data_IF_961042942606
#
_entry.id   IF_961042942606
#
_cell.length_a   1.000
_cell.length_b   1.000
_cell.length_c   1.000
_cell.angle_alpha   90.00
_cell.angle_beta   90.00
_cell.angle_gamma   90.00
#
_symmetry.space_group_name_H-M   'P 1'
#
loop_
_entity.id
_entity.type
_entity.pdbx_description
1 polymer ?
#
# COMPACT_ATOMS: atom_id res chain seq x y z
N UNK A 1 -0.91 -19.75 -11.68
CA UNK A 1 -1.56 -20.86 -10.52
C UNK A 1 -0.48 -20.72 -9.30
N UNK A 2 -1.30 -20.19 -8.21
CA UNK A 2 -0.71 -20.07 -6.77
C UNK A 2 -1.12 -20.79 -5.60
N UNK A 3 -2.07 -22.21 -6.40
CA UNK A 3 -2.21 -23.35 -5.65
C UNK A 3 -1.37 -24.21 -5.35
N UNK A 4 -0.92 -24.18 -3.70
CA UNK A 4 -0.08 -25.11 -3.44
C UNK A 4 1.46 -24.83 -3.17
N UNK A 5 1.25 -23.35 -3.95
CA UNK A 5 2.74 -22.56 -4.08
C UNK A 5 3.06 -21.56 -2.96
N UNK A 6 4.41 -21.55 -2.58
CA UNK A 6 4.60 -20.71 -1.58
C UNK A 6 5.20 -18.91 -1.87
N UNK A 7 4.57 -18.27 -1.47
CA UNK A 7 4.00 -16.86 -1.43
C UNK A 7 4.65 -16.10 -0.44
N UNK A 8 5.50 -15.11 -0.36
CA UNK A 8 6.42 -14.32 0.53
C UNK A 8 6.05 -13.28 0.65
N UNK A 9 5.53 -12.23 1.61
CA UNK A 9 5.26 -10.62 1.72
C UNK A 9 4.53 -10.64 3.43
N UNK A 10 4.89 -9.25 3.33
CA UNK A 10 4.39 -8.60 4.43
C UNK A 10 3.05 -8.97 5.10
N UNK A 11 2.54 -9.69 6.45
CA UNK A 11 0.85 -9.87 6.60
C UNK A 11 0.60 -8.53 7.07
N UNK A 12 -0.60 -8.73 6.91
CA UNK A 12 -1.59 -7.82 7.57
C UNK A 12 -1.23 -6.19 6.71
N UNK A 13 -1.21 -5.92 5.70
CA UNK A 13 -0.91 -4.78 4.78
C UNK A 13 -1.72 -5.20 3.61
N UNK A 14 -1.98 -4.25 2.29
CA UNK A 14 -2.37 -3.91 1.17
C UNK A 14 -1.88 -5.07 0.35
N UNK A 15 -0.66 -5.26 0.60
CA UNK A 15 -0.15 -5.95 -0.11
C UNK A 15 -0.58 -7.78 -0.26
N UNK A 16 -0.99 -7.77 1.34
CA UNK A 16 -1.53 -9.42 1.47
C UNK A 16 -3.03 -9.29 1.25
N UNK A 17 -3.87 -8.20 1.58
CA UNK A 17 -5.33 -7.95 0.92
C UNK A 17 -5.31 -8.16 -0.77
N UNK A 18 -3.93 -7.97 -1.60
CA UNK A 18 -4.49 -7.73 -2.72
C UNK A 18 -4.35 -9.25 -3.07
N UNK A 19 -3.29 -9.84 -2.48
CA UNK A 19 -3.10 -11.49 -2.53
C UNK A 19 -4.60 -12.08 -2.72
N UNK A 20 -5.25 -11.77 -1.27
CA UNK A 20 -6.24 -12.21 -1.10
C UNK A 20 -7.24 -12.60 -2.03
N UNK A 21 -7.57 -11.04 -2.25
CA UNK A 21 -8.50 -10.33 -2.99
C UNK A 21 -8.08 -11.33 -4.42
N UNK A 22 -7.05 -11.15 -5.09
CA UNK A 22 -6.80 -12.03 -6.52
C UNK A 22 -6.98 -13.44 -6.16
N UNK A 23 -6.85 -13.76 -5.30
CA UNK A 23 -7.35 -15.71 -4.89
C UNK A 23 -8.83 -16.21 -5.28
N UNK A 24 -9.25 -15.20 -4.29
CA UNK A 24 -10.47 -15.32 -4.36
C UNK A 24 -11.94 -14.97 -5.37
N UNK A 25 -11.17 -13.76 -6.30
CA UNK A 25 -11.51 -13.59 -7.36
C UNK A 25 -11.27 -14.78 -8.89
N UNK A 26 -10.48 -15.58 -8.40
CA UNK A 26 -10.44 -16.85 -9.15
C UNK A 26 -11.01 -17.98 -8.63
N UNK A 27 -11.44 -18.06 -6.86
CA UNK A 27 -12.42 -19.17 -6.47
C UNK A 27 -11.36 -19.81 -5.86
N UNK A 28 -9.93 -19.30 -5.57
CA UNK A 28 -9.05 -19.99 -4.76
C UNK A 28 -8.94 -19.89 -3.28
N UNK A 29 -9.03 -20.74 -2.40
CA UNK A 29 -9.31 -20.46 -1.56
C UNK A 29 -7.55 -19.78 -0.91
N UNK A 30 -7.40 -18.53 -0.01
CA UNK A 30 -6.50 -18.18 0.63
C UNK A 30 -5.41 -19.16 1.17
N UNK A 31 -6.03 -20.45 2.08
CA UNK A 31 -5.94 -21.38 2.83
C UNK A 31 -4.66 -22.70 2.01
N UNK A 32 -5.28 -22.57 0.45
CA UNK A 32 -4.30 -23.40 -0.76
C UNK A 32 -2.84 -23.06 -0.82
N UNK A 33 -2.62 -21.77 -0.73
CA UNK A 33 -1.47 -21.23 -0.86
C UNK A 33 -0.98 -21.08 0.78
N UNK A 34 0.50 -21.21 0.68
CA UNK A 34 2.04 -21.50 1.42
C UNK A 34 1.76 -20.27 1.93
N UNK A 35 1.45 -19.45 2.29
CA UNK A 35 1.77 -17.55 2.83
C UNK A 35 3.26 -17.67 3.76
N UNK A 36 4.08 -17.31 3.18
CA UNK A 36 5.04 -16.29 4.87
C UNK A 36 5.21 -15.68 4.95
N UNK A 37 5.12 -14.74 6.24
CA UNK A 37 5.15 -13.42 6.55
C UNK A 37 6.77 -13.00 6.38
N UNK A 38 6.75 -12.05 6.00
CA UNK A 38 8.11 -11.59 5.50
C UNK A 38 8.12 -10.12 4.83
N UNK A 39 9.43 -9.43 5.38
CA UNK A 39 9.67 -8.15 4.85
C UNK A 39 10.06 -8.23 3.15
N UNK A 40 9.51 -6.78 2.49
CA UNK A 40 9.64 -6.74 0.81
C UNK A 40 10.91 -6.84 0.34
N UNK A 41 12.03 -6.51 0.64
CA UNK A 41 13.06 -6.90 0.45
C UNK A 41 13.89 -8.33 0.52
N UNK A 42 13.29 -8.74 1.83
CA UNK A 42 13.89 -10.41 1.86
C UNK A 42 13.22 -11.44 1.03
N UNK A 43 11.39 -10.97 0.91
CA UNK A 43 10.77 -11.33 0.24
C UNK A 43 10.68 -11.45 -1.39
N UNK A 44 11.15 -10.35 -1.95
CA UNK A 44 11.89 -10.61 -2.76
C UNK A 44 13.28 -11.12 -3.48
N UNK A 45 14.42 -10.88 -2.76
CA UNK A 45 15.11 -11.45 -2.44
C UNK A 45 14.77 -13.40 -2.60
N UNK A 46 14.41 -13.71 -1.56
CA UNK A 46 13.92 -15.22 -1.69
C UNK A 46 13.34 -15.15 -3.13
N UNK A 47 12.67 -14.88 -3.47
CA UNK A 47 11.65 -15.62 -4.75
C UNK A 47 12.76 -15.05 -5.90
N UNK A 48 13.64 -14.38 -6.29
CA UNK A 48 14.89 -14.20 -6.87
C UNK A 48 15.77 -15.12 -6.85
N UNK A 49 15.94 -15.94 -5.57
CA UNK A 49 16.70 -17.19 -5.17
C UNK A 49 15.80 -18.51 -5.44
N UNK A 50 14.96 -18.39 -6.30
CA UNK A 50 13.80 -19.34 -6.35
C UNK A 50 13.95 -20.21 -4.79
N UNK A 51 13.56 -19.63 -3.58
CA UNK A 51 13.21 -20.02 -2.53
C UNK A 51 11.60 -19.81 -1.88
N UNK A 52 10.73 -19.13 -3.45
CA UNK A 52 9.64 -18.98 -2.89
C UNK A 52 8.99 -18.34 -4.52
N UNK A 53 8.28 -19.12 -4.52
CA UNK A 53 7.21 -19.30 -5.81
C UNK A 53 7.28 -17.38 -6.67
N UNK A 54 6.24 -16.85 -5.32
CA UNK A 54 6.17 -15.69 -6.20
C UNK A 54 6.33 -14.45 -4.35
N UNK A 55 6.32 -13.58 -4.24
CA UNK A 55 6.85 -12.43 -3.24
C UNK A 55 5.39 -11.69 -4.11
N UNK A 56 5.28 -10.50 -2.93
CA UNK A 56 4.39 -9.33 -2.72
C UNK A 56 5.20 -8.33 -2.82
N UNK A 57 4.82 -7.72 -3.46
CA UNK A 57 6.01 -5.93 -3.77
C UNK A 57 5.16 -4.87 -4.16
N UNK A 58 6.20 -4.05 -4.11
CA UNK A 58 5.07 -2.59 -4.44
C UNK A 58 6.24 -1.56 -5.11
N UNK A 59 5.57 -0.28 -5.79
CA UNK A 59 6.84 0.44 -5.82
C UNK A 59 7.74 0.24 -6.50
N UNK A 60 9.03 0.64 -6.14
CA UNK A 60 10.41 0.21 -7.29
C UNK A 60 10.67 -1.52 -7.11
N UNK A 61 10.29 -2.09 -5.90
CA UNK A 61 10.56 -3.38 -6.39
C UNK A 61 9.91 -4.57 -7.43
N UNK A 62 8.62 -3.64 -7.96
CA UNK A 62 8.17 -4.33 -8.76
C UNK A 62 9.13 -4.59 -10.43
N UNK A 63 9.68 -3.11 -10.38
CA UNK A 63 10.28 -2.76 -11.44
C UNK A 63 11.19 -4.00 -11.60
N UNK A 64 12.35 -4.03 -10.41
CA UNK A 64 13.70 -4.61 -10.29
C UNK A 64 13.45 -5.83 -9.68
N UNK A 65 12.30 -6.40 -9.71
CA UNK A 65 11.89 -7.74 -9.73
C UNK A 65 11.65 -8.30 -11.43
N UNK A 66 10.98 -7.49 -11.82
CA UNK A 66 10.76 -7.86 -13.30
C UNK A 66 12.37 -7.30 -14.19
N UNK A 67 13.08 -6.37 -14.17
CA UNK A 67 14.32 -6.08 -14.69
C UNK A 67 15.03 -7.63 -14.03
N UNK A 68 14.68 -8.47 -13.64
CA UNK A 68 15.43 -9.54 -12.81
C UNK A 68 14.99 -10.83 -13.38
N UNK A 69 14.25 -10.52 -14.24
CA UNK A 69 13.03 -12.09 -15.16
C UNK A 69 11.96 -12.15 -14.20
N UNK A 70 11.30 -11.54 -13.25
CA UNK A 70 10.26 -12.09 -12.65
C UNK A 70 8.93 -11.64 -13.37
N UNK A 71 7.89 -12.19 -13.12
CA UNK A 71 6.94 -11.61 -13.84
C UNK A 71 5.68 -11.14 -12.85
N UNK A 72 5.27 -9.94 -13.32
CA UNK A 72 4.18 -9.66 -12.59
C UNK A 72 2.94 -10.79 -12.78
N UNK A 73 1.83 -11.13 -11.80
CA UNK A 73 0.97 -12.00 -12.15
C UNK A 73 -0.03 -11.37 -11.92
N UNK A 74 -0.43 -10.13 -10.67
CA UNK A 74 -1.75 -9.25 -10.34
C UNK A 74 -1.25 -8.56 -9.69
N UNK A 75 -2.24 -7.72 -10.03
CA UNK A 75 -1.87 -6.61 -9.10
C UNK A 75 -3.31 -5.98 -8.17
N UNK A 76 -3.35 -4.98 -7.80
CA UNK A 76 -4.26 -3.76 -6.77
C UNK A 76 -5.59 -3.57 -7.94
N UNK A 77 -5.82 -3.36 -8.92
CA UNK A 77 -6.68 -2.81 -9.88
C UNK A 77 -7.94 -3.64 -10.26
N UNK A 78 -8.83 -3.20 -10.11
CA UNK A 78 -10.07 -3.94 -10.39
C UNK A 78 -10.02 -5.01 -9.40
N UNK A 79 -9.36 -5.20 -7.95
CA UNK A 79 -9.22 -6.43 -7.06
C UNK A 79 -9.34 -5.43 -5.51
N UNK A 80 -9.01 -4.45 -5.26
CA UNK A 80 -9.00 -3.79 -3.93
C UNK A 80 -9.00 -2.53 -4.59
N UNK A 81 -8.97 -0.67 -3.43
CA UNK A 81 -9.31 0.43 -3.50
C UNK A 81 -7.78 0.64 -2.61
N UNK A 82 -6.48 0.53 -2.82
CA UNK A 82 -5.33 1.06 -1.52
C UNK A 82 -5.49 2.22 -1.38
N UNK A 83 -5.86 2.78 -0.20
CA UNK A 83 -6.09 3.54 0.44
C UNK A 83 -4.88 4.00 1.44
N UNK A 84 -3.78 4.89 1.19
CA UNK A 84 -2.62 5.04 2.52
C UNK A 84 -2.81 6.12 2.47
N UNK A 85 -2.79 6.34 4.26
CA UNK A 85 -3.15 7.39 4.65
C UNK A 85 -1.45 7.80 5.88
N UNK A 86 -1.47 8.87 6.21
CA UNK A 86 -0.87 9.38 7.42
C UNK A 86 -1.44 8.98 8.87
N UNK A 87 -0.62 8.42 9.57
CA UNK A 87 -1.32 8.14 10.92
C UNK A 87 -0.67 8.41 12.17
N UNK A 88 -1.13 8.80 13.24
CA UNK A 88 -0.20 9.15 14.37
C UNK A 88 -0.75 8.34 15.40
N UNK A 89 -0.56 7.79 16.49
CA UNK A 89 -0.90 7.22 17.37
C UNK A 89 -1.92 8.08 18.13
N UNK A 90 -3.02 7.63 19.01
CA UNK A 90 -3.76 8.47 19.50
C UNK A 90 -3.73 9.17 20.95
N UNK A 91 -1.96 8.68 21.36
CA UNK A 91 -1.75 9.30 22.77
C UNK A 91 -0.93 11.16 21.96
N UNK A 92 -0.01 11.02 20.98
CA UNK A 92 0.54 11.38 20.34
C UNK A 92 -0.44 12.74 19.71
N UNK A 93 -1.27 12.50 18.94
CA UNK A 93 -3.18 12.96 18.60
C UNK A 93 -3.29 14.15 20.32
N UNK A 94 -3.19 13.12 21.02
CA UNK A 94 -4.36 13.86 21.83
C UNK A 94 -3.17 14.79 22.80
N UNK A 95 -1.99 14.43 23.03
CA UNK A 95 -0.80 15.50 23.93
C UNK A 95 -0.38 16.48 23.07
N UNK A 96 -0.63 16.23 21.64
CA UNK A 96 0.39 17.29 20.25
C UNK A 96 -0.71 17.35 19.62
N UNK A 97 -1.88 17.95 19.60
CA UNK A 97 -2.93 18.72 18.38
C UNK A 97 -2.26 19.87 17.57
N UNK A 98 -1.10 20.75 18.13
CA UNK A 98 -1.05 21.57 17.51
C UNK A 98 0.17 20.72 16.43
N UNK A 99 0.83 19.96 16.64
CA UNK A 99 2.03 19.50 15.96
C UNK A 99 1.16 18.30 14.59
N UNK A 100 -0.02 17.55 15.26
CA UNK A 100 -0.65 17.02 13.49
C UNK A 100 -1.04 17.77 12.96
N UNK A 101 -2.02 19.31 13.95
CA UNK A 101 -2.35 20.19 12.51
C UNK A 101 -1.19 20.60 11.54
N UNK A 102 0.12 21.03 12.21
CA UNK A 102 1.36 21.48 11.46
C UNK A 102 1.52 20.54 10.80
N UNK A 103 1.32 19.18 10.77
CA UNK A 103 2.20 17.68 10.13
C UNK A 103 1.05 17.92 8.68
N UNK A 104 -0.17 18.13 8.68
CA UNK A 104 -0.99 18.06 7.73
C UNK A 104 -1.11 19.52 7.10
N UNK A 105 -0.53 20.40 7.28
CA UNK A 105 -0.35 21.69 6.65
C UNK A 105 0.65 21.43 6.04
N UNK A 106 1.83 21.11 6.27
CA UNK A 106 3.30 20.82 5.72
C UNK A 106 3.26 19.70 4.73
N UNK A 107 2.26 18.92 4.74
CA UNK A 107 1.79 17.31 3.77
C UNK A 107 1.28 18.14 2.61
N UNK A 108 0.30 18.94 2.82
CA UNK A 108 -0.45 19.81 1.99
C UNK A 108 0.70 20.60 1.18
N UNK A 109 1.27 21.35 1.62
CA UNK A 109 2.28 22.16 1.09
C UNK A 109 3.69 21.55 0.34
N UNK A 110 3.73 20.62 0.47
CA UNK A 110 4.55 18.99 -0.21
C UNK A 110 3.92 18.44 -1.23
N UNK A 111 2.71 18.19 -1.61
CA UNK A 111 1.70 18.13 -2.37
C UNK A 111 1.65 19.15 -3.06
N UNK A 112 1.30 20.41 -3.02
CA UNK A 112 1.20 21.36 -3.53
C UNK A 112 2.78 21.77 -4.05
N UNK A 113 3.41 21.71 -3.74
CA UNK A 113 5.18 22.03 -4.28
C UNK A 113 5.41 20.51 -5.50
N UNK A 114 5.07 19.37 -5.31
CA UNK A 114 5.28 17.99 -6.03
C UNK A 114 4.52 18.68 -7.29
N UNK A 115 3.18 19.26 -7.34
CA UNK A 115 2.21 19.91 -8.42
C UNK A 115 3.01 20.52 -9.15
N UNK A 116 3.81 21.77 -8.46
CA UNK A 116 4.30 22.91 -9.42
C UNK A 116 5.98 22.79 -9.76
N UNK A 117 6.71 21.68 -8.89
CA UNK A 117 7.96 21.29 -9.15
C UNK A 117 7.83 19.76 -9.96
N UNK A 118 6.87 19.32 -10.77
CA UNK A 118 7.00 17.91 -11.39
C UNK A 118 8.44 17.10 -11.82
N UNK A 119 9.14 17.99 -13.06
CA UNK A 119 10.31 17.67 -12.96
C UNK A 119 11.15 17.32 -11.62
N UNK A 120 11.13 18.29 -10.53
CA UNK A 120 12.35 18.06 -9.73
C UNK A 120 11.54 16.90 -8.49
N UNK A 121 10.82 17.15 -8.32
CA UNK A 121 10.13 16.16 -7.62
C UNK A 121 10.50 14.06 -8.13
N UNK A 122 10.24 14.08 -9.19
CA UNK A 122 9.96 12.74 -10.24
C UNK A 122 11.84 12.96 -9.83
N UNK A 123 13.26 13.88 -9.97
CA UNK A 123 14.44 13.39 -9.79
C UNK A 123 14.72 12.77 -8.45
N UNK A 124 13.84 13.65 -7.22
CA UNK A 124 13.74 13.19 -6.28
C UNK A 124 13.48 12.43 -5.66
N UNK A 125 12.40 11.83 -5.98
CA UNK A 125 11.52 10.63 -5.66
C UNK A 125 12.76 9.22 -6.88
N UNK A 126 12.89 9.48 -7.84
CA UNK A 126 14.18 8.60 -8.82
C UNK A 126 15.52 7.95 -7.85
N UNK A 127 15.94 9.24 -7.32
CA UNK A 127 17.15 9.01 -6.08
C UNK A 127 16.81 8.71 -5.10
N UNK A 128 15.60 8.78 -4.54
CA UNK A 128 15.42 8.01 -3.39
C UNK A 128 14.89 6.73 -3.50
N UNK A 129 14.18 6.49 -4.37
CA UNK A 129 14.13 4.77 -4.72
C UNK A 129 15.08 3.92 -5.38
N UNK A 130 16.19 4.77 -6.30
CA UNK A 130 17.55 4.46 -6.91
C UNK A 130 16.71 3.41 -8.04
N UNK A 131 15.98 4.45 -8.86
CA UNK A 131 15.59 4.04 -9.78
C UNK A 131 15.41 5.07 -11.16
N UNK A 132 15.38 5.28 -12.52
CA UNK A 132 15.35 5.90 -13.16
C UNK A 132 14.46 6.98 -13.34
N UNK A 133 13.87 8.18 -13.70
CA UNK A 133 13.70 9.21 -13.68
C UNK A 133 12.19 8.79 -14.33
N UNK A 134 12.26 8.08 -15.60
CA UNK A 134 11.36 7.82 -16.19
C UNK A 134 10.20 6.62 -15.46
N UNK A 135 11.19 5.50 -14.53
CA UNK A 135 10.30 4.75 -13.84
C UNK A 135 9.71 5.34 -12.81
N UNK A 136 10.48 6.92 -12.41
CA UNK A 136 9.52 7.10 -11.13
C UNK A 136 8.44 8.05 -11.95
N UNK A 137 8.25 8.35 -13.01
CA UNK A 137 7.16 9.29 -14.09
C UNK A 137 6.19 7.93 -14.01
N UNK A 138 6.36 6.86 -14.04
CA UNK A 138 5.50 5.78 -14.39
C UNK A 138 5.34 5.44 -13.26
N UNK A 139 5.64 5.12 -11.93
CA UNK A 139 4.86 5.35 -10.18
C UNK A 139 4.04 6.48 -10.59
N UNK A 140 4.48 7.73 -10.53
CA UNK A 140 3.65 8.53 -10.29
C UNK A 140 2.41 9.27 -10.68
N UNK A 141 2.47 8.48 -12.34
CA UNK A 141 1.53 8.50 -12.79
C UNK A 141 0.18 7.60 -12.35
N UNK A 142 0.76 6.58 -11.82
CA UNK A 142 -0.36 5.59 -11.03
C UNK A 142 -0.47 5.88 -9.28
N UNK A 143 -0.17 7.25 -9.20
CA UNK A 143 -0.19 7.59 -8.08
C UNK A 143 -1.00 8.57 -8.14
N UNK A 144 -2.39 8.77 -6.85
CA UNK A 144 -3.35 10.18 -6.48
C UNK A 144 -2.90 10.60 -5.17
N UNK A 145 -2.42 11.43 -5.26
CA UNK A 145 -2.27 12.23 -3.79
C UNK A 145 -3.48 13.03 -3.39
N UNK A 146 -3.73 12.81 -2.81
CA UNK A 146 -4.68 13.19 -2.17
C UNK A 146 -4.66 14.23 -0.52
N UNK A 147 -4.85 15.12 -0.78
CA UNK A 147 -4.32 15.77 0.66
C UNK A 147 -6.20 15.55 2.20
N UNK A 148 -6.99 15.36 2.06
CA UNK A 148 -8.41 15.54 2.50
C UNK A 148 -9.06 14.60 2.11
N UNK A 149 -9.60 13.88 3.37
CA UNK A 149 -10.20 12.38 3.26
C UNK A 149 -11.82 13.05 2.94
N UNK A 150 -12.48 12.81 1.80
CA UNK A 150 -13.94 12.51 1.65
C UNK A 150 -14.83 11.64 2.17
N UNK A 151 -16.00 11.76 2.21
CA UNK A 151 -17.17 10.52 2.54
C UNK A 151 -17.15 9.16 2.01
N UNK A 152 -16.51 9.78 0.46
CA UNK A 152 -16.55 8.42 -0.25
C UNK A 152 -15.24 7.61 0.24
N UNK A 153 -13.71 7.74 0.86
CA UNK A 153 -13.14 7.70 1.66
C UNK A 153 -12.84 6.97 2.83
N UNK A 154 -13.92 7.63 3.78
CA UNK A 154 -14.58 6.85 4.89
C UNK A 154 -15.49 5.34 4.49
N UNK A 155 -15.87 5.35 2.96
CA UNK A 155 -16.85 4.24 3.01
C UNK A 155 -15.83 3.29 2.45
N UNK A 156 -15.23 3.54 1.39
CA UNK A 156 -14.36 2.53 1.17
C UNK A 156 -13.53 1.98 2.72
N UNK A 157 -13.04 2.88 3.18
CA UNK A 157 -12.03 2.31 4.98
C UNK A 157 -13.14 1.48 5.68
N UNK A 158 -14.42 1.60 5.63
CA UNK A 158 -15.43 0.45 5.88
C UNK A 158 -15.49 -0.43 5.19
N UNK A 159 -15.60 -0.61 3.80
CA UNK A 159 -15.37 -1.78 3.06
C UNK A 159 -14.13 -2.42 2.80
N UNK A 160 -13.23 -2.17 3.32
CA UNK A 160 -12.27 -2.43 3.39
C UNK A 160 -11.52 -3.39 4.85
N UNK A 161 -12.36 -2.20 6.09
CA UNK A 161 -12.84 -3.54 7.03
C UNK A 161 -13.36 -4.01 7.11
N UNK A 162 -14.54 -4.56 6.66
CA UNK A 162 -15.19 -5.55 6.12
C UNK A 162 -14.61 -6.83 5.82
N UNK A 163 -13.85 -6.33 4.36
CA UNK A 163 -13.00 -7.29 3.64
C UNK A 163 -12.67 -8.18 4.42
N UNK A 164 -11.06 -7.25 5.38
CA UNK A 164 -10.28 -7.57 6.14
C UNK A 164 -10.97 -8.68 7.79
N UNK A 165 -11.96 -8.58 7.90
CA UNK A 165 -12.93 -9.35 8.88
C UNK A 165 -13.60 -10.67 8.42
N UNK A 166 -14.30 -10.68 7.16
CA UNK A 166 -14.47 -11.36 6.03
C UNK A 166 -13.55 -12.82 5.77
N UNK A 167 -12.20 -11.82 5.57
CA UNK A 167 -10.73 -12.89 5.37
C UNK A 167 -10.29 -13.36 6.80
N UNK A 168 -10.66 -12.78 8.07
CA UNK A 168 -9.88 -13.24 9.26
C UNK A 168 -8.49 -12.32 9.38
N UNK A 169 -8.52 -11.62 8.65
CA UNK A 169 -7.10 -10.35 8.69
C UNK A 169 -7.05 -9.48 9.98
N UNK A 170 -8.33 -9.21 10.24
CA UNK A 170 -8.78 -8.45 11.26
C UNK A 170 -9.64 -9.05 12.50
N UNK A 171 -9.30 -9.15 13.63
CA UNK A 171 -10.10 -9.50 14.93
C UNK A 171 -11.40 -8.50 15.45
N UNK A 172 -11.18 -7.69 14.97
CA UNK A 172 -12.53 -6.67 15.40
C UNK A 172 -12.89 -5.66 14.81
N UNK A 173 -14.28 -5.17 14.80
CA UNK A 173 -14.16 -3.98 13.51
C UNK A 173 -13.59 -2.61 14.53
N UNK A 174 -13.62 -1.52 14.19
CA UNK A 174 -13.36 -0.07 14.70
C UNK A 174 -13.92 0.79 13.76
N UNK A 175 -14.52 1.91 14.76
CA UNK A 175 -15.27 2.87 14.39
C UNK A 175 -14.68 3.82 13.87
N UNK A 176 -14.36 4.22 12.28
CA UNK A 176 -13.93 5.07 11.28
C UNK A 176 -13.85 5.99 11.31
N UNK A 177 -15.08 6.62 12.43
CA UNK A 177 -15.42 7.84 12.34
C UNK A 177 -14.29 8.53 13.89
N UNK A 178 -14.13 7.70 14.73
CA UNK A 178 -13.58 7.99 15.70
C UNK A 178 -11.97 7.80 15.54
N UNK A 179 -11.59 7.47 14.81
CA UNK A 179 -10.05 6.73 13.88
C UNK A 179 -9.43 8.30 13.38
N UNK A 180 -10.82 8.89 12.50
CA UNK A 180 -10.30 9.84 11.41
C UNK A 180 -10.98 11.46 12.15
N UNK A 181 -8.92 11.63 12.17
CA UNK A 181 -9.46 13.26 12.91
C UNK A 181 -9.81 13.94 12.17
N UNK A 182 -10.95 15.42 13.09
CA UNK A 182 -11.32 16.06 12.23
C UNK A 182 -10.45 16.78 10.91
N UNK A 183 -8.80 17.38 11.20
CA UNK A 183 -8.19 17.80 10.29
C UNK A 183 -8.05 16.99 8.83
N UNK A 184 -8.21 15.73 8.96
CA UNK A 184 -7.97 15.40 8.06
C UNK A 184 -9.42 15.52 6.96
N UNK A 185 -10.51 15.89 7.29
CA UNK A 185 -11.64 16.02 6.57
C UNK A 185 -12.15 17.32 5.88
N UNK A 186 -10.89 18.05 5.92
CA UNK A 186 -10.62 19.82 5.92
C UNK A 186 -10.15 20.35 4.95
#
# INVERSE_FOLDING_TARGET
DLKGKTVVGPKGTVLHQTLVAALTSKGIDPKDVNFINMDIPKGMTAMMAGKADAALLAASGIYKANEGGAKTIATAQGLIQPNLVFTVSGKFAKEHPQLVERLVKVNREAHQWIKDHKQEALEIGAKEHGISVKTAENLADGSHFYDTLTQKDLDELAADQKFLRENGMMAKDVNIKEIVLPTALK
#
